data_IF_045283545221
#
_entry.id   IF_045283545221
#
_cell.length_a   1.000
_cell.length_b   1.000
_cell.length_c   1.000
_cell.angle_alpha   90.00
_cell.angle_beta   90.00
_cell.angle_gamma   90.00
#
_symmetry.space_group_name_H-M   'P 1'
#
loop_
_entity.id
_entity.type
_entity.pdbx_description
1 polymer ?
#
# COMPACT_ATOMS: atom_id res chain seq x y z
N UNK A 1 45.64 8.59 -32.29
CA UNK A 1 45.68 9.82 -31.06
C UNK A 1 44.18 10.30 -30.98
N UNK A 2 43.74 10.05 -29.91
CA UNK A 2 42.67 11.32 -29.50
C UNK A 2 40.98 11.35 -29.84
N UNK A 3 40.34 11.62 -29.09
CA UNK A 3 40.08 11.59 -27.60
C UNK A 3 37.97 11.27 -27.73
N UNK A 4 38.05 10.30 -26.88
CA UNK A 4 36.45 10.17 -26.66
C UNK A 4 35.81 11.45 -26.01
N UNK A 5 34.68 11.71 -26.80
CA UNK A 5 33.76 12.60 -25.59
C UNK A 5 32.08 11.65 -25.43
N UNK A 6 31.88 10.06 -24.48
CA UNK A 6 30.80 10.16 -24.10
C UNK A 6 30.54 11.77 -23.45
N UNK A 7 29.59 12.17 -24.01
CA UNK A 7 28.24 13.12 -23.29
C UNK A 7 27.98 12.32 -22.40
N UNK A 8 27.77 11.54 -21.44
CA UNK A 8 26.97 11.25 -20.53
C UNK A 8 26.53 12.39 -19.49
N UNK A 9 25.69 12.77 -19.93
CA UNK A 9 24.21 13.75 -18.75
C UNK A 9 24.11 12.49 -17.83
N UNK A 10 24.82 12.55 -16.86
CA UNK A 10 23.84 12.07 -15.63
C UNK A 10 23.08 13.18 -15.29
N UNK A 11 21.84 13.13 -15.90
CA UNK A 11 20.77 13.68 -14.83
C UNK A 11 20.75 13.83 -13.85
N UNK A 12 21.77 14.50 -12.62
CA UNK A 12 21.05 14.13 -11.32
C UNK A 12 19.93 13.99 -11.31
N UNK A 13 19.36 12.15 -11.12
CA UNK A 13 18.14 12.46 -10.48
C UNK A 13 17.60 13.35 -9.50
N UNK A 14 16.77 14.23 -9.40
CA UNK A 14 16.52 14.53 -8.13
C UNK A 14 16.24 13.48 -7.48
N UNK A 15 16.79 14.15 -6.35
CA UNK A 15 16.28 12.96 -4.83
C UNK A 15 15.24 13.73 -4.73
N UNK A 16 14.15 12.90 -5.06
CA UNK A 16 13.08 12.68 -4.45
C UNK A 16 12.81 12.48 -3.12
N UNK A 17 13.66 13.37 -2.33
CA UNK A 17 13.13 13.70 -0.57
C UNK A 17 12.11 14.73 -1.19
N UNK A 18 11.05 14.40 -1.47
CA UNK A 18 9.48 15.24 -1.54
C UNK A 18 9.49 15.54 0.21
N UNK A 19 9.57 16.74 0.46
CA UNK A 19 8.99 16.87 1.71
C UNK A 19 7.78 15.98 2.05
N UNK A 20 8.40 14.80 3.14
CA UNK A 20 7.46 14.16 3.39
C UNK A 20 6.68 14.56 4.33
N UNK A 21 5.36 15.38 4.36
CA UNK A 21 4.45 16.17 4.98
C UNK A 21 3.09 14.92 5.15
N UNK A 22 3.20 13.94 6.44
CA UNK A 22 2.08 13.27 6.20
C UNK A 22 0.69 14.06 6.81
N UNK A 23 -0.17 13.40 6.30
CA UNK A 23 -1.42 13.73 6.17
C UNK A 23 -2.19 13.26 7.28
N UNK A 24 -3.17 14.25 8.14
CA UNK A 24 -3.86 13.25 9.43
C UNK A 24 -4.06 12.01 8.69
N UNK A 25 -4.84 11.65 7.65
CA UNK A 25 -5.10 10.43 7.01
C UNK A 25 -3.71 9.14 7.19
N UNK A 26 -2.62 10.13 6.73
CA UNK A 26 -1.75 9.20 6.74
C UNK A 26 -1.10 8.51 7.97
N UNK A 27 -0.90 9.45 8.99
CA UNK A 27 -0.68 9.53 10.38
C UNK A 27 -1.75 8.73 10.75
N UNK A 28 -3.10 8.79 10.22
CA UNK A 28 -4.00 7.67 11.15
C UNK A 28 -3.56 5.89 10.85
N UNK A 29 -3.34 5.87 9.74
CA UNK A 29 -2.55 4.96 8.78
C UNK A 29 -1.27 4.08 9.57
N UNK A 30 -0.42 4.80 9.49
CA UNK A 30 0.61 4.36 10.20
C UNK A 30 0.16 4.36 11.33
N UNK A 31 -0.37 5.03 12.62
CA UNK A 31 -0.84 4.31 14.27
C UNK A 31 -1.38 3.16 14.08
N UNK A 32 -1.99 3.42 12.58
CA UNK A 32 -3.24 1.54 12.78
C UNK A 32 -1.94 0.00 12.75
N UNK A 33 -1.07 0.47 12.00
CA UNK A 33 0.14 0.16 11.42
C UNK A 33 1.08 -0.42 12.68
N UNK A 34 1.45 0.65 13.58
CA UNK A 34 2.13 0.19 14.57
C UNK A 34 1.06 -0.40 15.53
N UNK A 35 0.14 -0.29 15.91
CA UNK A 35 -0.67 -1.26 17.00
C UNK A 35 -0.32 -2.70 16.38
N UNK A 36 -0.49 -3.22 15.05
CA UNK A 36 -0.12 -4.40 14.52
C UNK A 36 1.52 -4.73 14.87
N UNK A 37 2.49 -4.05 14.82
CA UNK A 37 3.84 -4.22 14.89
C UNK A 37 4.32 -4.72 13.42
N UNK A 38 3.57 -3.54 12.80
CA UNK A 38 3.95 -3.75 10.91
C UNK A 38 4.97 -2.54 10.43
N UNK A 39 5.42 -2.36 11.70
CA UNK A 39 6.52 -1.43 11.25
C UNK A 39 7.53 -1.70 10.56
N UNK A 40 7.51 -1.62 9.33
CA UNK A 40 8.70 -2.54 8.20
C UNK A 40 10.10 -1.77 9.21
N UNK A 41 11.02 -2.41 9.15
CA UNK A 41 12.35 -2.67 9.52
C UNK A 41 12.86 -0.97 9.47
N UNK A 42 13.65 -0.31 10.27
CA UNK A 42 14.18 0.87 10.07
C UNK A 42 14.72 1.48 8.93
N UNK A 43 14.41 1.15 7.41
CA UNK A 43 14.63 1.29 6.27
C UNK A 43 13.54 2.13 5.36
N UNK A 44 12.58 1.83 6.50
CA UNK A 44 11.01 2.54 5.74
C UNK A 44 10.67 3.51 6.70
N UNK A 45 10.56 4.61 5.84
CA UNK A 45 9.55 5.80 6.57
C UNK A 45 8.69 5.72 6.74
N UNK A 46 7.88 6.28 7.59
CA UNK A 46 6.04 6.47 8.12
C UNK A 46 5.99 6.99 6.08
N UNK A 47 6.29 7.66 5.72
CA UNK A 47 6.30 8.47 4.13
C UNK A 47 5.92 7.24 3.02
N UNK A 48 6.64 6.24 3.15
CA UNK A 48 6.70 5.05 2.19
C UNK A 48 5.63 3.93 3.00
N UNK A 49 5.19 3.97 3.97
CA UNK A 49 4.37 3.35 4.67
C UNK A 49 2.74 3.85 4.11
N UNK A 50 2.59 4.88 4.33
CA UNK A 50 1.46 5.93 3.76
C UNK A 50 1.20 6.14 2.37
N UNK A 51 2.46 5.84 1.37
CA UNK A 51 2.24 6.03 0.18
C UNK A 51 2.22 4.90 -0.41
N UNK A 52 2.27 3.50 -0.05
CA UNK A 52 1.82 1.86 -0.01
C UNK A 52 0.21 1.76 0.13
N UNK A 53 -0.18 2.01 1.73
CA UNK A 53 -1.02 2.48 1.68
C UNK A 53 -2.21 3.38 0.81
N UNK A 54 -2.22 4.43 0.36
CA UNK A 54 -2.50 5.04 -1.07
C UNK A 54 -3.17 4.89 -1.90
N UNK A 55 -1.72 3.53 -1.99
CA UNK A 55 -1.59 2.57 -3.25
C UNK A 55 -2.90 1.67 -3.68
N UNK A 56 -2.69 0.79 -2.08
CA UNK A 56 -3.52 -0.45 -2.03
C UNK A 56 -5.08 0.14 -1.90
N UNK A 57 -5.36 1.52 -1.03
CA UNK A 57 -6.85 1.76 -1.59
C UNK A 57 -7.24 2.26 -3.25
N UNK A 58 -6.19 2.36 -3.64
CA UNK A 58 -6.15 2.94 -4.64
C UNK A 58 -6.53 1.91 -5.96
N UNK A 59 -5.69 0.93 -5.67
CA UNK A 59 -5.94 -0.45 -6.42
C UNK A 59 -7.73 -1.19 -6.57
N UNK A 60 -8.17 -0.85 -4.83
CA UNK A 60 -8.97 -1.56 -4.59
C UNK A 60 -10.22 -1.04 -5.65
N UNK A 61 -10.05 0.23 -5.17
CA UNK A 61 -11.03 1.53 -5.66
C UNK A 61 -11.61 1.24 -7.08
N UNK A 62 -10.49 1.17 -8.07
CA UNK A 62 -10.12 1.19 -9.20
C UNK A 62 -10.87 -0.18 -9.76
N UNK A 63 -10.90 -1.43 -8.97
CA UNK A 63 -11.51 -2.86 -9.36
C UNK A 63 -13.19 -2.83 -9.33
N UNK A 64 -13.22 -3.26 -10.19
CA UNK A 64 -14.74 -3.70 -10.53
C UNK A 64 -15.58 -4.46 -8.81
N UNK A 65 -15.06 -5.34 -8.77
CA UNK A 65 -14.46 -6.46 -7.29
C UNK A 65 -13.57 -5.87 -6.42
N UNK A 66 -14.12 -4.60 -5.82
CA UNK A 66 -13.13 -4.76 -4.53
C UNK A 66 -12.48 -5.75 -3.53
N UNK A 67 -13.96 -6.33 -3.39
CA UNK A 67 -13.07 -7.31 -2.01
C UNK A 67 -12.27 -8.56 -2.95
N UNK A 68 -12.36 -9.22 -4.34
CA UNK A 68 -11.15 -10.07 -4.75
C UNK A 68 -9.70 -9.48 -4.81
N UNK A 69 -9.82 -7.93 -5.35
CA UNK A 69 -9.03 -6.84 -5.47
C UNK A 69 -7.71 -6.77 -3.89
N UNK A 70 -8.63 -6.73 -2.62
CA UNK A 70 -8.44 -6.63 -1.48
C UNK A 70 -7.67 -8.14 -1.28
N UNK A 71 -8.28 -9.26 -1.38
CA UNK A 71 -7.59 -10.58 -1.32
C UNK A 71 -6.24 -11.00 -2.30
N UNK A 72 -6.27 -10.46 -3.77
CA UNK A 72 -5.18 -10.41 -4.64
C UNK A 72 -3.73 -9.78 -3.91
N UNK A 73 -4.21 -8.64 -3.22
CA UNK A 73 -3.41 -7.86 -2.67
C UNK A 73 -2.85 -8.15 -1.06
N UNK A 74 -3.51 -8.71 -0.55
CA UNK A 74 -3.28 -10.05 0.68
C UNK A 74 -2.09 -10.95 0.16
N UNK A 75 -2.37 -11.76 -0.72
CA UNK A 75 -1.73 -12.47 -1.63
C UNK A 75 -0.20 -12.71 -2.21
N UNK A 76 -0.45 -11.04 -2.64
CA UNK A 76 0.80 -10.49 -3.09
C UNK A 76 1.41 -9.84 -2.44
N UNK A 77 1.16 -9.39 -0.84
CA UNK A 77 2.03 -9.07 0.60
C UNK A 77 2.52 -10.31 0.72
N UNK A 78 1.39 -11.65 0.81
CA UNK A 78 2.39 -12.84 1.69
C UNK A 78 3.24 -13.44 0.74
N UNK A 79 3.21 -13.24 -0.52
CA UNK A 79 4.12 -13.92 -1.77
C UNK A 79 5.25 -13.25 -1.67
N UNK A 80 5.54 -11.45 -1.62
CA UNK A 80 6.62 -10.87 -1.78
C UNK A 80 7.59 -10.61 -0.66
N UNK A 81 6.76 -10.77 0.79
CA UNK A 81 7.50 -10.05 1.95
C UNK A 81 7.21 -11.29 3.07
N UNK A 82 8.26 -11.41 4.15
CA UNK A 82 8.02 -12.37 5.14
C UNK A 82 6.72 -12.19 6.09
N UNK A 83 5.65 -11.05 5.67
CA UNK A 83 4.44 -11.23 6.91
C UNK A 83 3.75 -12.14 6.43
N UNK A 84 3.08 -12.68 7.43
CA UNK A 84 1.81 -13.28 7.89
C UNK A 84 0.88 -12.73 7.02
N UNK A 85 -0.53 -14.00 6.91
CA UNK A 85 -1.47 -13.86 6.52
C UNK A 85 -2.44 -12.52 7.02
N UNK A 86 -2.65 -12.65 8.75
CA UNK A 86 -2.93 -11.42 9.22
C UNK A 86 -2.08 -10.65 8.98
N UNK A 87 -1.05 -10.54 8.73
CA UNK A 87 -0.13 -9.05 8.90
C UNK A 87 -0.62 -8.02 7.67
N UNK A 88 -0.55 -9.18 6.21
CA UNK A 88 -1.24 -9.00 4.83
C UNK A 88 -2.66 -8.29 5.17
N UNK A 89 -3.15 -9.32 5.64
CA UNK A 89 -4.73 -8.70 6.03
C UNK A 89 -4.82 -7.42 6.59
N UNK A 90 -4.31 -7.16 7.82
CA UNK A 90 -4.38 -5.61 8.56
C UNK A 90 -3.73 -4.43 7.43
N UNK A 91 -3.23 -4.71 7.21
CA UNK A 91 -2.06 -3.76 6.02
C UNK A 91 -3.56 -3.41 5.20
N UNK A 92 -3.83 -4.35 4.33
CA UNK A 92 -4.57 -3.62 3.27
C UNK A 92 -6.49 -3.02 3.86
N UNK A 93 -6.94 -4.10 4.94
CA UNK A 93 -7.79 -3.61 5.90
C UNK A 93 -7.57 -2.10 6.73
N UNK A 94 -5.95 -1.40 6.84
CA UNK A 94 -6.16 -0.60 7.40
C UNK A 94 -6.00 0.54 6.12
N UNK A 95 -5.41 -0.10 5.11
CA UNK A 95 -5.23 0.87 3.76
C UNK A 95 -6.98 1.73 3.59
N UNK A 96 -7.85 0.33 3.05
CA UNK A 96 -9.41 0.30 2.75
C UNK A 96 -10.08 1.74 3.59
N UNK A 97 -9.35 1.10 5.24
CA UNK A 97 -10.63 1.78 6.43
C UNK A 97 -10.23 3.09 6.55
N UNK A 98 -9.28 3.96 6.04
CA UNK A 98 -8.44 4.43 6.11
C UNK A 98 -8.54 5.92 4.96
N UNK A 99 -8.40 5.20 4.04
CA UNK A 99 -8.06 5.62 2.51
C UNK A 99 -9.27 5.63 1.51
N UNK A 100 -10.29 4.23 1.50
CA UNK A 100 -11.37 3.94 1.12
C UNK A 100 -12.43 3.96 1.97
N UNK A 101 -13.35 4.57 2.78
CA UNK A 101 -14.00 4.35 3.50
C UNK A 101 -15.00 3.68 3.11
N UNK A 102 -15.35 4.59 2.04
CA UNK A 102 -17.02 4.62 1.04
C UNK A 102 -16.56 2.63 0.78
N UNK A 103 -15.65 2.20 0.23
CA UNK A 103 -16.18 0.97 -0.53
C UNK A 103 -16.09 0.33 0.62
N UNK A 104 -16.03 0.42 2.06
CA UNK A 104 -16.40 -1.02 3.24
C UNK A 104 -17.76 -1.35 3.48
N UNK A 105 -18.91 -0.48 3.05
CA UNK A 105 -19.94 -1.40 2.55
C UNK A 105 -20.23 -2.39 1.39
N UNK A 106 -19.83 -1.91 0.16
CA UNK A 106 -19.49 -2.67 -1.16
C UNK A 106 -18.64 -4.08 -0.62
N UNK A 107 -17.48 -3.67 -0.03
CA UNK A 107 -16.92 -5.20 0.00
C UNK A 107 -17.29 -5.91 1.18
N UNK A 108 -18.02 -5.50 2.47
CA UNK A 108 -18.84 -6.50 2.85
C UNK A 108 -19.72 -7.19 2.36
N UNK A 109 -20.91 -6.57 1.53
CA UNK A 109 -21.53 -7.45 0.90
C UNK A 109 -20.83 -8.40 -0.42
N UNK A 110 -19.94 -7.72 -1.05
CA UNK A 110 -19.11 -8.80 -1.87
C UNK A 110 -18.76 -10.38 -1.01
N UNK A 111 -18.14 -9.99 0.81
CA UNK A 111 -17.69 -11.17 1.13
C UNK A 111 -18.28 -11.73 1.52
N UNK A 112 -19.82 -11.14 1.90
CA UNK A 112 -21.01 -12.14 2.60
C UNK A 112 -21.62 -12.84 1.02
N UNK A 113 -21.70 -12.26 0.02
CA UNK A 113 -22.06 -12.81 -1.56
C UNK A 113 -21.18 -14.44 -1.31
N UNK A 114 -19.91 -14.17 -1.42
CA UNK A 114 -18.86 -15.23 -1.68
C UNK A 114 -19.14 -16.18 -0.66
N UNK A 115 -19.20 -16.17 0.40
CA UNK A 115 -19.64 -16.87 1.67
C UNK A 115 -20.51 -17.69 1.72
N UNK A 116 -21.83 -17.44 0.77
CA UNK A 116 -23.21 -18.10 0.38
C UNK A 116 -22.81 -19.53 -0.48
N UNK A 117 -22.91 -20.41 -0.01
CA UNK A 117 -23.36 -21.52 -1.24
C UNK A 117 -23.57 -21.36 -2.22
N UNK A 118 -24.30 -21.83 -4.00
CA UNK A 118 -24.62 -21.32 -4.99
C UNK A 118 -25.85 -22.51 -4.17
#
# INVERSE_FOLDING_TARGET
MGAALFAGSTASSPRASADCTLTPADDQYVKLLAQNKMVHNADYSDCHEAAEGRWFASQVRANPNPYGEGQELINMITNTTPMSQAQAEWEVESAIFVYAPDLIPKIKDQAGAAKQPA
#
